data_IF_056248611842
#
_entry.id   IF_056248611842
#
_cell.length_a   1.000
_cell.length_b   1.000
_cell.length_c   1.000
_cell.angle_alpha   90.00
_cell.angle_beta   90.00
_cell.angle_gamma   90.00
#
_symmetry.space_group_name_H-M   'P 1'
#
loop_
_entity.id
_entity.type
_entity.pdbx_description
1 polymer ?
#
# COMPACT_ATOMS: atom_id res chain seq x y z
N UNK A 1 -5.39 -23.36 9.01
CA UNK A 1 -5.20 -22.11 8.90
C UNK A 1 -6.31 -21.50 9.21
N UNK A 2 -5.91 -20.23 9.46
CA UNK A 2 -7.97 -19.07 9.85
C UNK A 2 -6.78 -17.92 9.15
N UNK A 3 -8.10 -17.50 8.29
CA UNK A 3 -7.83 -15.81 7.81
C UNK A 3 -7.47 -14.97 8.61
N UNK A 4 -6.23 -14.49 9.32
CA UNK A 4 -6.12 -13.29 9.89
C UNK A 4 -6.34 -12.23 9.03
N UNK A 5 -6.52 -11.68 7.73
CA UNK A 5 -7.06 -9.97 7.45
C UNK A 5 -5.56 -9.63 7.33
N UNK A 6 -4.63 -9.99 7.70
CA UNK A 6 -3.65 -8.78 7.18
C UNK A 6 -2.83 -8.35 5.82
N UNK A 7 -2.81 -9.40 5.22
CA UNK A 7 -2.84 -9.61 3.75
C UNK A 7 -3.64 -10.69 2.99
N UNK A 8 -4.09 -10.60 1.49
CA UNK A 8 -4.20 -11.61 0.89
C UNK A 8 -3.29 -13.17 1.21
N UNK A 9 -4.28 -14.01 1.43
CA UNK A 9 -3.72 -15.46 1.97
C UNK A 9 -3.11 -15.65 3.40
N UNK A 10 -2.90 -14.14 4.26
CA UNK A 10 -2.14 -14.53 5.57
C UNK A 10 -3.39 -15.24 6.59
N UNK A 11 -2.54 -15.82 7.44
CA UNK A 11 -3.59 -16.98 8.12
C UNK A 11 -2.89 -17.14 9.54
N UNK A 12 -3.15 -17.11 10.40
CA UNK A 12 -3.17 -17.81 11.75
C UNK A 12 -3.11 -19.88 11.74
N UNK A 13 -1.72 -20.16 12.73
CA UNK A 13 -1.79 -21.72 12.25
C UNK A 13 -2.20 -21.87 13.87
N UNK A 14 -3.30 -23.00 13.80
CA UNK A 14 -3.74 -23.67 14.74
C UNK A 14 -3.10 -24.89 14.72
N UNK A 15 -2.46 -25.45 15.94
CA UNK A 15 -2.03 -26.96 15.81
C UNK A 15 -2.43 -27.15 17.47
N UNK A 16 -2.80 -28.65 17.05
CA UNK A 16 -3.64 -29.57 18.36
C UNK A 16 -2.39 -30.58 18.45
N UNK A 17 -1.98 -30.16 19.85
CA UNK A 17 -0.64 -31.86 20.42
C UNK A 17 -1.66 -32.59 21.03
N UNK A 18 -1.27 -34.11 20.67
CA UNK A 18 -2.16 -34.63 21.58
C UNK A 18 -0.76 -35.89 22.36
N UNK A 19 -0.38 -36.09 23.89
CA UNK A 19 0.51 -36.61 24.55
C UNK A 19 -0.33 -37.40 25.37
N UNK A 20 -0.30 -38.57 25.73
CA UNK A 20 -1.06 -38.98 26.80
C UNK A 20 -2.51 -38.77 27.38
N UNK A 21 -2.85 -38.97 26.17
CA UNK A 21 -4.65 -39.04 25.81
C UNK A 21 -4.72 -37.22 26.24
N UNK A 22 -3.89 -36.61 26.44
CA UNK A 22 -4.05 -34.92 26.83
C UNK A 22 -4.12 -34.17 25.18
N UNK A 23 -4.95 -33.59 24.81
CA UNK A 23 -4.60 -32.38 23.73
C UNK A 23 -4.41 -30.88 24.33
N UNK A 24 -3.50 -30.34 23.81
CA UNK A 24 -3.46 -29.41 23.58
C UNK A 24 -3.60 -28.20 21.97
N UNK A 25 -4.33 -27.45 22.19
CA UNK A 25 -4.16 -26.42 21.17
C UNK A 25 -3.36 -24.99 21.40
N UNK A 26 -2.70 -25.27 20.53
CA UNK A 26 -1.31 -24.19 20.44
C UNK A 26 -1.83 -23.02 18.97
N UNK A 27 -2.11 -21.68 19.05
CA UNK A 27 -1.68 -20.81 18.13
C UNK A 27 -0.90 -19.74 17.89
N UNK A 28 -0.19 -19.83 16.42
CA UNK A 28 0.44 -19.10 16.17
C UNK A 28 -0.02 -17.63 14.46
N UNK A 29 -0.25 -16.95 15.78
CA UNK A 29 -1.11 -15.35 14.78
C UNK A 29 -0.71 -15.37 13.87
N UNK A 30 0.70 -15.36 13.47
CA UNK A 30 1.08 -14.48 12.36
C UNK A 30 0.84 -12.90 12.19
N UNK A 31 0.95 -12.49 11.30
CA UNK A 31 0.54 -11.02 11.38
C UNK A 31 -0.84 -10.62 11.60
N UNK A 32 -1.60 -9.84 12.30
CA UNK A 32 -3.17 -9.47 12.54
C UNK A 32 -3.09 -8.51 11.80
N UNK A 33 -4.31 -8.75 10.62
CA UNK A 33 -4.42 -7.56 9.97
C UNK A 33 -5.43 -6.82 11.11
N UNK A 34 -6.01 -5.55 10.65
CA UNK A 34 -6.32 -4.19 11.10
C UNK A 34 -8.34 -4.38 10.86
N UNK A 35 -8.63 -4.21 11.25
CA UNK A 35 -10.34 -4.38 11.24
C UNK A 35 -10.84 -3.35 10.10
N UNK A 36 -11.60 -3.50 9.60
CA UNK A 36 -11.89 -2.56 8.42
C UNK A 36 -11.20 -2.41 7.50
N UNK A 37 -10.35 -2.59 7.10
CA UNK A 37 -9.50 -2.47 6.05
C UNK A 37 -10.08 -2.52 4.66
N UNK A 38 -9.55 -1.60 3.77
CA UNK A 38 -10.34 -1.80 2.51
C UNK A 38 -9.74 -2.91 1.65
N UNK A 39 -10.89 -3.53 1.12
CA UNK A 39 -10.48 -4.22 -0.14
C UNK A 39 -10.76 -6.04 0.67
N UNK A 40 -10.15 -6.08 1.42
CA UNK A 40 -9.98 -8.08 2.42
C UNK A 40 -10.99 -7.50 3.22
N UNK A 41 -11.09 -9.04 3.39
CA UNK A 41 -12.18 -9.84 4.83
C UNK A 41 -11.34 -8.92 5.99
N UNK A 42 -12.30 -9.00 7.38
CA UNK A 42 -11.53 -8.78 8.69
C UNK A 42 -10.99 -9.55 8.81
N UNK A 43 -9.98 -9.86 9.83
CA UNK A 43 -9.53 -10.50 10.49
C UNK A 43 -10.58 -12.19 11.38
N UNK A 44 -10.20 -13.33 11.09
CA UNK A 44 -11.26 -13.88 11.81
C UNK A 44 -10.49 -14.11 13.30
N UNK A 45 -11.18 -14.37 14.55
CA UNK A 45 -10.77 -14.11 15.72
C UNK A 45 -10.32 -16.02 16.02
N UNK A 46 -9.51 -16.21 16.83
CA UNK A 46 -9.79 -17.54 17.53
C UNK A 46 -10.68 -17.42 18.66
N UNK A 47 -11.09 -18.42 18.71
CA UNK A 47 -12.22 -18.37 19.99
C UNK A 47 -11.57 -18.94 21.41
N UNK A 48 -10.88 -20.05 21.13
CA UNK A 48 -10.07 -20.54 22.13
C UNK A 48 -8.41 -21.12 21.90
N UNK A 49 -7.99 -21.05 22.99
CA UNK A 49 -6.42 -21.81 22.81
C UNK A 49 -5.80 -22.39 24.21
N UNK A 50 -5.34 -23.57 24.20
CA UNK A 50 -4.06 -23.21 25.15
C UNK A 50 -2.98 -22.45 25.63
N UNK A 51 -2.21 -22.18 24.17
CA UNK A 51 -1.49 -21.65 24.07
C UNK A 51 -1.40 -20.56 23.11
N UNK A 52 -0.88 -19.16 23.22
CA UNK A 52 -1.20 -18.24 21.61
C UNK A 52 0.74 -17.97 22.08
N UNK A 53 0.89 -18.24 20.76
CA UNK A 53 2.07 -17.02 20.12
C UNK A 53 1.55 -16.17 19.18
N UNK A 54 1.70 -14.68 19.70
CA UNK A 54 0.96 -13.58 19.54
C UNK A 54 2.13 -13.01 18.82
N UNK A 55 2.49 -11.58 17.38
CA UNK A 55 2.81 -10.35 17.14
C UNK A 55 2.44 -9.31 17.96
N UNK A 56 2.71 -8.14 18.06
CA UNK A 56 2.74 -7.41 19.03
C UNK A 56 3.70 -6.26 18.27
N UNK A 57 3.31 -6.06 16.93
CA UNK A 57 3.79 -4.72 16.27
C UNK A 57 3.39 -3.16 16.60
N UNK A 58 2.20 -3.68 16.78
CA UNK A 58 1.47 -2.12 17.36
C UNK A 58 1.22 -2.41 18.69
N UNK A 59 1.46 -3.44 19.75
CA UNK A 59 0.74 -3.58 21.38
C UNK A 59 0.99 -2.53 21.98
N UNK A 60 1.78 -1.49 21.30
CA UNK A 60 2.36 -0.08 22.69
C UNK A 60 1.11 1.07 22.02
N UNK A 61 0.41 0.85 20.58
CA UNK A 61 0.05 1.82 20.54
C UNK A 61 -1.72 1.79 19.52
N UNK A 62 -2.60 2.61 19.35
CA UNK A 62 -3.56 2.93 18.64
C UNK A 62 -3.77 3.15 17.58
N UNK A 63 -4.91 2.90 16.59
CA UNK A 63 -5.09 3.39 15.09
C UNK A 63 -5.69 5.09 15.80
N UNK A 64 -5.66 5.71 14.79
CA UNK A 64 -6.90 6.96 14.74
C UNK A 64 -8.01 6.86 15.09
N UNK A 65 -8.47 7.56 16.24
CA UNK A 65 -9.95 6.68 16.23
C UNK A 65 -10.91 7.53 15.05
N UNK A 66 -10.56 8.93 14.89
CA UNK A 66 -10.91 9.18 13.25
C UNK A 66 -10.44 8.67 12.30
N UNK A 67 -11.45 7.99 11.63
CA UNK A 67 -11.23 7.06 10.13
C UNK A 67 -10.76 8.25 9.13
N UNK A 68 -10.10 8.39 8.89
CA UNK A 68 -9.17 9.34 7.61
C UNK A 68 -10.06 9.07 6.01
N UNK A 69 -10.30 10.09 5.89
CA UNK A 69 -11.14 9.82 4.14
C UNK A 69 -9.60 9.74 2.82
N UNK A 70 -9.64 8.44 2.88
CA UNK A 70 -8.08 7.95 2.24
C UNK A 70 -8.25 8.62 0.89
N UNK A 71 -9.64 8.18 0.40
CA UNK A 71 -10.17 9.03 -1.07
C UNK A 71 -10.31 10.20 -1.05
N UNK A 72 -10.50 11.25 -0.38
CA UNK A 72 -10.65 13.02 -0.10
C UNK A 72 -8.96 13.16 -0.05
N UNK A 73 -8.86 12.22 0.89
CA UNK A 73 -6.68 13.14 1.50
C UNK A 73 -5.62 12.75 -0.05
N UNK A 74 -5.81 11.61 -0.43
CA UNK A 74 -5.35 11.09 -1.51
C UNK A 74 -5.78 11.98 -2.84
N UNK A 75 -7.17 12.45 -3.29
CA UNK A 75 -7.58 13.12 -4.08
C UNK A 75 -7.27 14.55 -4.20
N UNK A 76 -7.10 15.15 -2.63
CA UNK A 76 -6.01 16.54 -2.38
C UNK A 76 -4.74 16.51 -2.86
N UNK A 77 -3.95 15.89 -2.74
CA UNK A 77 -2.79 15.63 -2.92
C UNK A 77 -2.30 15.30 -4.62
N UNK A 78 -3.12 14.79 -5.28
CA UNK A 78 -3.25 14.49 -6.43
C UNK A 78 -3.90 15.54 -7.32
N UNK A 79 -4.84 16.14 -6.83
CA UNK A 79 -5.27 17.50 -7.22
C UNK A 79 -4.19 18.87 -7.39
N UNK A 80 -3.33 18.80 -5.98
CA UNK A 80 -2.73 19.82 -6.13
C UNK A 80 -0.87 19.60 -6.95
N UNK A 81 -0.70 18.79 -7.18
CA UNK A 81 0.11 18.02 -7.59
C UNK A 81 0.24 17.96 -9.20
N UNK A 82 -1.07 17.54 -9.86
CA UNK A 82 -1.32 17.79 -11.20
C UNK A 82 -1.61 19.05 -11.29
N UNK A 83 -2.00 19.98 -10.59
CA UNK A 83 -2.55 21.43 -10.95
C UNK A 83 -0.92 21.91 -11.05
N UNK A 84 0.18 21.63 -10.41
CA UNK A 84 1.59 22.05 -11.03
C UNK A 84 2.11 21.67 -11.69
N UNK A 85 1.72 20.51 -13.01
CA UNK A 85 2.05 19.81 -13.70
C UNK A 85 3.40 18.71 -13.30
N UNK A 86 3.14 18.26 -12.31
CA UNK A 86 3.85 17.26 -11.40
C UNK A 86 4.10 16.26 -11.42
N UNK A 87 4.31 15.43 -10.94
CA UNK A 87 4.12 13.89 -10.73
C UNK A 87 3.84 13.62 -8.95
N UNK A 88 3.00 12.31 -8.73
CA UNK A 88 2.88 12.04 -7.67
C UNK A 88 3.63 10.76 -7.44
N UNK A 89 4.86 10.68 -6.87
CA UNK A 89 5.63 9.58 -6.85
C UNK A 89 5.25 8.88 -5.34
N UNK A 90 4.79 7.40 -5.55
CA UNK A 90 3.88 6.72 -4.16
C UNK A 90 5.08 5.65 -4.00
N UNK A 91 6.01 5.39 -2.84
CA UNK A 91 6.96 4.57 -2.51
C UNK A 91 5.27 3.28 -1.47
N UNK A 92 5.69 2.15 -2.36
CA UNK A 92 4.69 1.33 -1.78
C UNK A 92 5.51 -0.38 -1.78
N UNK A 93 4.70 -1.30 -0.61
CA UNK A 93 5.41 -2.32 -0.79
C UNK A 93 4.34 -2.78 -1.89
N UNK A 94 4.81 -4.33 -2.42
CA UNK A 94 4.33 -4.51 -3.78
C UNK A 94 3.22 -5.28 -3.75
N UNK A 95 2.85 -5.72 -2.18
CA UNK A 95 1.84 -6.79 -1.61
C UNK A 95 1.11 -5.97 -1.21
N UNK A 96 -0.23 -6.34 -0.79
CA UNK A 96 -1.19 -5.37 -0.08
C UNK A 96 -1.06 -3.68 -0.14
N UNK A 97 -0.42 -2.77 -0.09
CA UNK A 97 -0.53 -1.85 0.56
C UNK A 97 -0.79 -1.00 -1.43
N UNK A 98 0.24 -1.46 -2.46
CA UNK A 98 0.07 -1.25 -3.59
C UNK A 98 -1.49 -1.31 -4.17
N UNK A 99 -2.50 -2.49 -3.83
CA UNK A 99 -4.01 -2.33 -4.20
C UNK A 99 -4.74 -1.99 -3.28
N UNK A 100 -4.38 -1.93 -2.35
CA UNK A 100 -5.35 -1.10 -1.72
C UNK A 100 -5.11 0.32 -2.17
N UNK A 101 -3.91 1.19 -2.80
CA UNK A 101 -3.73 2.72 -3.13
C UNK A 101 -4.56 2.30 -4.68
N UNK A 102 -4.26 1.10 -5.33
CA UNK A 102 -5.19 1.06 -6.89
C UNK A 102 -6.80 0.99 -6.63
N UNK A 103 -7.25 0.30 -5.36
CA UNK A 103 -8.39 0.58 -5.02
C UNK A 103 -9.33 2.36 -4.59
N UNK A 104 -8.31 2.70 -4.39
CA UNK A 104 -8.83 4.28 -4.10
C UNK A 104 -8.51 5.06 -5.24
N UNK A 105 -7.54 5.14 -5.58
CA UNK A 105 -6.79 5.84 -6.94
C UNK A 105 -8.63 5.22 -8.12
N UNK A 106 -8.79 3.96 -7.83
CA UNK A 106 -9.93 3.65 -8.84
C UNK A 106 -11.63 3.94 -8.23
N UNK A 107 -11.61 3.94 -7.31
CA UNK A 107 -12.64 5.49 -6.82
C UNK A 107 -12.39 6.76 -7.59
N UNK A 108 -11.33 7.14 -7.30
CA UNK A 108 -11.31 8.81 -7.76
C UNK A 108 -11.17 8.77 -9.22
N UNK A 109 -11.10 7.80 -9.84
CA UNK A 109 -11.09 8.16 -11.28
C UNK A 109 -12.35 7.75 -11.91
N UNK A 110 -13.26 7.00 -11.60
CA UNK A 110 -14.93 6.41 -11.45
C UNK A 110 -15.53 7.79 -11.18
N UNK A 111 -14.86 8.31 -10.15
CA UNK A 111 -15.80 9.72 -9.48
C UNK A 111 -15.51 10.58 -9.87
N UNK A 112 -14.25 11.12 -10.86
CA UNK A 112 -13.64 11.93 -11.61
C UNK A 112 -13.18 12.75 -10.72
N UNK A 113 -12.92 12.70 -9.64
CA UNK A 113 -12.57 13.40 -8.42
C UNK A 113 -11.32 14.64 -8.52
N UNK A 114 -10.70 14.68 -9.36
CA UNK A 114 -9.34 15.11 -9.76
C UNK A 114 -10.00 16.05 -11.04
N UNK A 115 -10.29 17.45 -10.72
CA UNK A 115 -10.48 18.24 -11.29
C UNK A 115 -9.93 18.85 -13.05
N UNK A 116 -10.31 18.68 -14.13
CA UNK A 116 -9.55 18.93 -14.92
C UNK A 116 -8.23 18.04 -15.34
N UNK A 117 -8.00 16.94 -14.46
CA UNK A 117 -7.07 15.91 -14.41
C UNK A 117 -7.85 14.52 -15.21
N UNK A 118 -8.66 14.23 -15.68
CA UNK A 118 -9.73 12.65 -15.15
C UNK A 118 -8.82 11.88 -15.60
N UNK A 119 -7.91 11.86 -17.05
CA UNK A 119 -7.62 11.06 -17.84
C UNK A 119 -5.79 10.88 -16.88
N UNK A 120 -5.61 11.43 -16.23
CA UNK A 120 -4.20 11.10 -15.61
C UNK A 120 -3.30 9.50 -15.83
N UNK A 121 -2.53 9.04 -15.94
CA UNK A 121 -2.07 7.88 -16.05
C UNK A 121 -1.51 7.84 -14.95
N UNK A 122 -1.57 6.37 -14.34
CA UNK A 122 -1.43 5.90 -13.14
C UNK A 122 0.00 4.57 -13.72
N UNK A 123 0.80 4.58 -12.77
CA UNK A 123 2.20 3.37 -13.73
C UNK A 123 2.57 2.32 -12.05
N UNK A 124 1.92 1.08 -12.16
CA UNK A 124 2.87 0.50 -10.93
C UNK A 124 3.95 -0.41 -11.64
N UNK A 125 5.29 0.15 -11.07
CA UNK A 125 6.07 -0.21 -11.74
C UNK A 125 7.01 -0.70 -10.92
N UNK A 126 6.47 -2.09 -10.81
CA UNK A 126 7.06 -3.13 -9.83
C UNK A 126 6.65 -4.39 -10.35
N UNK A 127 7.74 -5.37 -11.12
CA UNK A 127 7.15 -6.52 -11.58
C UNK A 127 6.15 -7.77 -10.45
N UNK A 128 7.15 -7.81 -9.07
CA UNK A 128 6.28 -8.07 -7.60
C UNK A 128 4.81 -7.53 -7.60
N UNK A 129 4.61 -6.41 -7.73
CA UNK A 129 3.29 -5.55 -7.70
C UNK A 129 2.57 -6.17 -8.57
N UNK A 130 2.82 -5.91 -10.02
CA UNK A 130 2.32 -6.44 -10.96
C UNK A 130 1.09 -8.35 -10.84
N UNK A 131 2.33 -8.73 -10.38
CA UNK A 131 2.15 -10.81 -10.43
C UNK A 131 1.28 -10.38 -9.07
N UNK A 132 1.66 -9.92 -7.84
CA UNK A 132 0.51 -10.03 -6.67
C UNK A 132 -0.38 -9.37 -7.26
N UNK A 133 -1.16 -8.52 -8.12
CA UNK A 133 -2.43 -7.75 -7.89
C UNK A 133 -2.83 -9.06 -9.00
N UNK A 134 -1.85 -9.44 -10.11
CA UNK A 134 -2.70 -10.91 -10.38
C UNK A 134 -3.42 -11.96 -9.20
N UNK A 135 -2.85 -12.56 -8.50
CA UNK A 135 -3.12 -12.94 -7.55
C UNK A 135 -4.57 -12.81 -6.77
N UNK A 136 -4.05 -11.38 -6.25
CA UNK A 136 -5.47 -10.85 -5.71
C UNK A 136 -7.01 -10.77 -6.86
N UNK A 137 -6.48 -10.74 -7.99
CA UNK A 137 -7.80 -11.10 -9.12
C UNK A 137 -8.09 -12.20 -8.97
N UNK A 138 -7.17 -13.20 -8.87
CA UNK A 138 -7.78 -14.40 -8.66
C UNK A 138 -8.42 -15.15 -7.56
N UNK A 139 -7.91 -14.63 -6.57
CA UNK A 139 -8.70 -15.07 -5.44
C UNK A 139 -9.47 -14.04 -4.80
N UNK A 140 -10.15 -13.52 -5.06
CA UNK A 140 -11.05 -12.34 -5.06
C UNK A 140 -12.45 -12.45 -3.95
N UNK A 141 -12.71 -13.82 -4.68
CA UNK A 141 -14.42 -14.40 -3.99
C UNK A 141 -14.02 -14.77 -2.73
N UNK A 142 -12.72 -15.22 -2.38
CA UNK A 142 -12.63 -15.95 -0.78
C UNK A 142 -12.01 -14.58 -0.02
N UNK A 143 -11.45 -13.55 -0.88
CA UNK A 143 -10.56 -12.72 0.60
C UNK A 143 -10.65 -11.65 0.33
N UNK A 144 -11.63 -10.95 -0.48
CA UNK A 144 -12.33 -9.54 -0.65
C UNK A 144 -13.27 -9.42 0.24
N UNK A 145 -13.57 -7.93 0.47
CA UNK A 145 -14.34 -7.18 1.71
C UNK A 145 -16.19 -7.35 0.96
N UNK A 146 -17.01 -7.39 1.98
CA UNK A 146 -18.41 -7.04 0.75
C UNK A 146 -18.57 -5.78 0.15
N UNK A 147 -17.82 -4.60 -0.02
CA UNK A 147 -17.65 -3.73 -0.53
C UNK A 147 -17.36 -4.11 -1.57
N UNK A 148 -15.97 -4.33 -1.70
CA UNK A 148 -15.48 -4.65 -3.46
C UNK A 148 -15.80 -5.84 -3.77
N UNK A 149 -16.59 -6.55 -3.09
CA UNK A 149 -17.61 -8.21 -3.83
C UNK A 149 -19.16 -7.43 -4.38
N UNK A 150 -19.54 -6.24 -3.87
CA UNK A 150 -20.43 -5.79 -4.87
C UNK A 150 -19.67 -5.60 -6.09
N UNK A 151 -18.85 -4.80 -6.11
CA UNK A 151 -18.30 -4.61 -7.50
C UNK A 151 -17.98 -6.06 -8.72
N UNK A 152 -16.98 -6.69 -7.87
CA UNK A 152 -17.29 -8.26 -8.73
C UNK A 152 -18.36 -8.55 -8.82
N UNK A 153 -19.46 -9.00 -8.22
CA UNK A 153 -20.67 -9.13 -8.37
C UNK A 153 -21.10 -8.46 -9.84
N UNK A 154 -21.04 -7.03 -9.88
CA UNK A 154 -21.10 -6.45 -11.50
C UNK A 154 -20.32 -6.96 -12.90
N UNK A 155 -19.30 -7.81 -12.28
CA UNK A 155 -18.54 -7.83 -13.44
C UNK A 155 -17.27 -6.77 -13.04
N UNK A 156 -17.02 -5.83 -12.20
CA UNK A 156 -15.97 -5.01 -11.96
C UNK A 156 -15.16 -5.28 -11.19
N UNK A 157 -13.49 -4.99 -11.62
CA UNK A 157 -12.24 -5.39 -11.06
C UNK A 157 -12.61 -4.25 -10.09
N UNK A 158 -11.93 -4.05 -8.61
CA UNK A 158 -12.38 -2.73 -7.61
C UNK A 158 -10.94 -2.65 -7.97
N UNK A 159 -9.75 -3.28 -8.61
CA UNK A 159 -8.42 -2.62 -8.17
C UNK A 159 -7.61 -1.91 -10.29
N UNK A 160 -8.45 -2.33 -11.24
CA UNK A 160 -8.34 -1.69 -12.21
C UNK A 160 -9.15 -0.58 -12.57
N UNK A 161 -8.53 0.35 -13.82
CA UNK A 161 -9.39 0.97 -14.19
C UNK A 161 -8.73 1.94 -15.73
N UNK A 162 -9.16 2.64 -16.40
CA UNK A 162 -9.31 3.60 -17.66
C UNK A 162 -7.35 4.11 -16.96
N UNK A 163 -6.76 4.02 -17.06
CA UNK A 163 -5.62 4.38 -17.18
C UNK A 163 -4.05 3.60 -16.41
N UNK A 164 -4.62 3.07 -15.98
CA UNK A 164 -4.01 2.29 -15.19
C UNK A 164 -2.77 0.96 -16.34
N UNK A 165 -1.60 1.44 -15.70
CA UNK A 165 -0.43 1.21 -16.67
C UNK A 165 0.56 0.33 -15.71
N UNK A 166 0.76 -0.77 -16.21
CA UNK A 166 1.58 -2.06 -15.50
C UNK A 166 3.02 -1.96 -16.36
N UNK A 167 4.06 -1.64 -15.50
CA UNK A 167 5.35 -2.22 -16.17
C UNK A 167 6.15 -3.05 -15.47
N UNK A 168 6.63 -3.77 -16.22
CA UNK A 168 7.59 -4.84 -15.99
C UNK A 168 9.17 -4.80 -16.52
N UNK A 169 9.19 -4.24 -17.53
CA UNK A 169 10.44 -4.54 -18.26
C UNK A 169 11.38 -2.83 -17.61
N UNK A 170 12.70 -3.25 -17.47
CA UNK A 170 13.59 -2.12 -17.18
C UNK A 170 13.24 -0.91 -18.54
N UNK A 171 13.12 -0.95 -19.81
CA UNK A 171 12.97 -0.17 -20.96
C UNK A 171 11.57 0.16 -20.90
N UNK A 172 10.72 -0.06 -20.38
CA UNK A 172 9.41 0.20 -19.55
C UNK A 172 9.49 1.72 -18.96
N UNK A 173 10.00 1.07 -17.56
CA UNK A 173 10.58 1.40 -16.44
C UNK A 173 11.39 3.12 -16.39
N UNK A 174 12.03 2.77 -17.16
CA UNK A 174 13.11 3.99 -17.51
C UNK A 174 12.49 4.65 -18.47
N UNK A 175 11.36 4.14 -19.40
CA UNK A 175 10.59 5.28 -20.68
C UNK A 175 9.46 6.09 -19.69
N UNK A 176 9.07 5.85 -18.17
CA UNK A 176 8.08 6.12 -17.52
C UNK A 176 8.74 7.64 -17.10
N UNK A 177 10.01 7.77 -16.61
CA UNK A 177 11.03 9.08 -16.05
C UNK A 177 10.87 10.24 -17.40
N UNK A 178 11.37 9.93 -18.22
CA UNK A 178 11.49 10.62 -19.32
C UNK A 178 10.14 10.99 -20.26
N UNK A 179 8.85 10.38 -19.56
CA UNK A 179 7.36 10.97 -19.86
C UNK A 179 7.43 12.37 -19.39
N UNK A 180 7.03 13.37 -19.86
CA UNK A 180 6.69 14.95 -19.20
C UNK A 180 5.95 15.11 -18.93
N UNK A 181 4.35 13.74 -19.13
CA UNK A 181 3.36 14.13 -18.98
C UNK A 181 2.84 13.59 -17.25
N UNK A 182 2.02 14.69 -16.80
CA UNK A 182 1.83 14.59 -15.36
C UNK A 182 1.10 13.08 -15.14
N UNK A 183 1.43 12.11 -13.82
CA UNK A 183 1.30 11.10 -13.67
C UNK A 183 1.31 10.86 -12.40
N UNK A 184 0.65 9.50 -12.06
CA UNK A 184 0.67 8.78 -10.40
C UNK A 184 1.95 7.67 -10.86
N UNK A 185 2.91 7.69 -10.30
CA UNK A 185 3.87 6.36 -10.33
C UNK A 185 3.92 5.61 -8.80
N UNK A 186 3.20 4.37 -8.69
CA UNK A 186 3.61 3.60 -7.67
C UNK A 186 4.82 2.84 -7.76
N UNK A 187 5.41 2.69 -7.26
CA UNK A 187 6.54 1.92 -6.95
C UNK A 187 7.32 1.15 -5.72
N UNK A 188 7.54 0.09 -5.96
CA UNK A 188 8.29 -0.51 -4.75
C UNK A 188 10.22 -0.41 -4.60
N UNK A 189 10.70 -0.37 -2.85
CA UNK A 189 10.20 -1.00 -2.16
C UNK A 189 9.47 0.54 -1.46
N UNK A 190 8.77 0.08 -0.48
CA UNK A 190 8.00 0.90 0.39
C UNK A 190 8.41 2.04 1.30
N UNK A 191 9.65 1.36 1.60
CA UNK A 191 10.76 2.42 2.43
C UNK A 191 12.22 3.13 1.65
N UNK A 192 11.66 3.33 0.62
CA UNK A 192 12.59 3.71 -0.42
C UNK A 192 13.83 3.02 -0.66
N UNK A 193 14.44 1.96 0.36
CA UNK A 193 16.14 1.52 0.13
C UNK A 193 16.24 0.58 -0.96
N UNK A 194 15.41 0.29 -1.96
CA UNK A 194 15.63 -0.65 -3.00
C UNK A 194 14.50 -0.60 -4.06
N UNK A 195 14.96 -1.39 -4.99
CA UNK A 195 13.98 -1.39 -5.52
C UNK A 195 13.74 0.38 -6.95
N UNK A 196 13.09 -0.29 -7.78
CA UNK A 196 12.41 0.96 -8.84
C UNK A 196 12.41 2.32 -8.54
N UNK A 197 11.17 2.62 -7.41
CA UNK A 197 11.08 3.76 -6.58
C UNK A 197 12.43 4.49 -6.40
N UNK A 198 13.54 4.27 -6.39
CA UNK A 198 14.92 5.20 -5.68
C UNK A 198 15.01 5.83 -7.25
N UNK A 199 14.85 5.20 -8.47
CA UNK A 199 15.08 5.65 -9.86
C UNK A 199 14.16 6.80 -9.76
N UNK A 200 12.82 6.50 -9.95
CA UNK A 200 11.88 7.54 -9.74
C UNK A 200 11.77 8.78 -8.75
N UNK A 201 12.49 8.46 -7.73
CA UNK A 201 12.48 9.23 -6.70
C UNK A 201 14.21 10.62 -7.14
N UNK A 202 15.15 9.55 -7.71
CA UNK A 202 15.95 10.60 -8.81
C UNK A 202 15.75 12.01 -9.16
N UNK A 203 14.59 11.15 -10.32
CA UNK A 203 14.18 12.48 -11.03
C UNK A 203 12.80 12.95 -11.01
N UNK A 204 12.54 12.57 -9.41
CA UNK A 204 11.37 13.79 -9.21
C UNK A 204 11.56 14.26 -7.89
N UNK A 205 12.27 14.44 -6.69
CA UNK A 205 12.74 14.86 -5.76
C UNK A 205 13.36 16.49 -5.17
N UNK A 206 13.87 16.37 -7.14
CA UNK A 206 14.39 17.75 -7.19
C UNK A 206 13.89 18.96 -7.44
N UNK A 207 12.12 18.06 -7.75
CA UNK A 207 11.07 18.97 -9.23
C UNK A 207 10.54 19.57 -7.58
N UNK A 208 9.75 20.85 -8.01
CA UNK A 208 9.02 21.27 -6.76
C UNK A 208 7.76 21.52 -7.07
N UNK A 209 7.34 20.84 -8.72
CA UNK A 209 6.19 20.38 -8.98
C UNK A 209 5.63 19.56 -8.70
N UNK A 210 6.45 18.22 -8.27
CA UNK A 210 6.09 17.18 -7.96
C UNK A 210 5.97 16.33 -6.42
N UNK A 211 5.35 15.71 -6.09
CA UNK A 211 4.93 15.10 -4.97
C UNK A 211 5.71 13.62 -4.68
N UNK A 212 5.82 13.42 -3.31
CA UNK A 212 6.19 11.86 -2.89
C UNK A 212 4.94 12.10 -1.65
N UNK A 213 4.26 10.92 -1.74
CA UNK A 213 3.45 10.50 -1.35
C UNK A 213 3.47 8.91 -0.57
N UNK A 214 3.91 9.33 0.75
CA UNK A 214 4.02 8.06 1.48
C UNK A 214 2.60 7.63 2.22
N UNK A 215 2.93 6.29 1.89
CA UNK A 215 1.28 5.67 2.08
C UNK A 215 1.58 4.16 3.28
N UNK A 216 2.92 4.36 4.41
CA UNK A 216 3.16 3.40 5.31
C UNK A 216 4.06 3.81 5.95
N UNK A 217 4.17 3.12 6.78
CA UNK A 217 5.41 3.17 8.06
C UNK A 217 7.09 3.20 7.52
N UNK A 218 7.96 4.30 7.76
CA UNK A 218 8.79 4.66 7.62
C UNK A 218 9.85 3.90 8.72
N UNK A 219 10.21 2.87 8.53
CA UNK A 219 11.63 2.12 9.91
C UNK A 219 12.81 2.85 9.87
N UNK A 220 12.88 3.11 11.00
CA UNK A 220 14.38 4.39 11.18
C UNK A 220 15.75 3.29 10.63
N UNK A 221 16.47 4.47 10.17
CA UNK A 221 17.27 4.63 9.09
C UNK A 221 17.23 4.09 7.47
N UNK A 222 16.07 4.36 7.35
CA UNK A 222 15.93 3.83 6.08
C UNK A 222 16.05 5.38 5.08
N UNK A 223 15.69 5.45 3.97
CA UNK A 223 15.58 6.91 3.14
C UNK A 223 14.47 7.17 3.26
N UNK A 224 13.21 6.38 3.46
CA UNK A 224 12.23 7.05 3.08
C UNK A 224 11.43 8.11 4.51
N UNK A 225 12.07 7.08 5.68
CA UNK A 225 12.32 7.64 6.82
C UNK A 225 13.72 9.10 6.74
N UNK A 226 14.30 9.09 6.67
CA UNK A 226 14.87 10.61 6.44
C UNK A 226 14.22 11.78 5.48
N UNK A 227 13.58 10.93 4.46
CA UNK A 227 12.78 11.67 3.55
C UNK A 227 11.71 12.69 4.41
N UNK A 228 10.62 11.95 5.19
CA UNK A 228 9.58 11.83 6.13
C UNK A 228 9.75 12.98 7.62
N UNK A 229 11.61 12.97 7.30
CA UNK A 229 11.68 13.91 8.61
C UNK A 229 11.95 14.87 8.29
N UNK A 230 12.24 15.18 6.93
CA UNK A 230 12.41 15.99 6.09
C UNK A 230 13.91 16.87 5.60
N UNK A 231 14.81 15.78 5.36
CA UNK A 231 16.10 15.91 4.88
C UNK A 231 15.97 16.85 3.33
N UNK A 232 16.86 17.51 3.70
CA UNK A 232 16.99 18.75 2.23
C UNK A 232 17.49 18.00 1.17
N UNK A 233 18.79 17.43 1.40
CA UNK A 233 19.30 16.72 0.40
C UNK A 233 19.75 15.10 1.03
N UNK A 234 19.25 14.05 -0.27
CA UNK A 234 19.58 12.59 0.15
C UNK A 234 20.81 12.61 -0.73
N UNK A 235 21.10 11.02 -1.08
CA UNK A 235 22.58 10.25 -1.79
C UNK A 235 21.28 9.15 -2.83
N UNK A 236 21.59 9.22 -3.95
CA UNK A 236 20.80 8.33 -5.01
C UNK A 236 22.02 7.88 -5.85
N UNK A 237 22.10 6.60 -5.86
CA UNK A 237 23.18 6.30 -6.93
C UNK A 237 24.68 7.26 -7.05
N UNK A 238 24.84 7.35 -5.33
CA UNK A 238 26.44 7.77 -5.47
C UNK A 238 26.03 9.69 -5.67
N UNK A 239 25.26 10.16 -6.26
CA UNK A 239 24.78 11.79 -6.49
C UNK A 239 23.63 12.26 -5.28
N UNK A 240 24.16 13.28 -4.91
CA UNK A 240 23.44 14.32 -4.18
C UNK A 240 22.28 15.05 -4.89
N UNK A 241 20.99 14.54 -3.75
CA UNK A 241 19.79 15.07 -4.86
C UNK A 241 19.15 16.21 -3.87
N UNK A 242 18.93 17.27 -3.90
CA UNK A 242 18.03 18.21 -3.69
C UNK A 242 16.62 17.69 -3.21
N UNK A 243 16.26 18.04 -2.41
CA UNK A 243 14.81 17.51 -2.13
C UNK A 243 13.95 18.89 -1.97
N UNK A 244 13.27 19.36 -3.16
CA UNK A 244 12.37 19.94 -3.70
C UNK A 244 11.11 19.70 -4.03
N UNK A 245 10.52 18.54 -4.17
CA UNK A 245 9.24 18.16 -4.09
C UNK A 245 8.23 18.01 -2.47
N UNK A 246 7.26 18.36 -2.75
CA UNK A 246 6.23 17.95 -1.42
C UNK A 246 6.18 16.67 -0.74
N UNK A 247 6.28 16.71 0.12
CA UNK A 247 6.55 14.89 0.99
C UNK A 247 5.27 15.04 1.82
N UNK A 248 4.31 15.05 1.49
CA UNK A 248 3.05 14.31 1.78
C UNK A 248 2.96 12.67 2.44
N UNK A 249 1.77 12.54 3.27
CA UNK A 249 2.08 11.66 4.19
C UNK A 249 0.31 10.65 4.08
N UNK A 250 -0.05 9.97 3.95
CA UNK A 250 -1.15 9.20 4.14
C UNK A 250 -1.39 8.41 5.67
N UNK A 251 -1.35 9.12 6.67
CA UNK A 251 -1.38 7.90 7.85
C UNK A 251 -2.78 7.34 8.04
N UNK A 252 -2.43 6.81 9.16
CA UNK A 252 -3.62 5.77 9.67
C UNK A 252 -3.46 4.20 8.80
N UNK A 253 -3.21 4.15 7.20
CA UNK A 253 -2.86 3.01 6.40
C UNK A 253 -2.20 1.99 7.05
N UNK A 254 -2.55 1.38 8.10
CA UNK A 254 -1.79 0.39 9.17
C UNK A 254 -2.36 -1.24 8.88
N UNK A 255 -1.50 -1.71 8.49
CA UNK A 255 -1.76 -2.86 8.07
C UNK A 255 -1.79 -4.33 9.43
N UNK A 256 -1.03 -4.24 10.36
CA UNK A 256 -1.52 -4.24 11.84
C UNK A 256 -2.00 -4.09 12.84
N UNK A 257 -2.84 -4.84 13.31
CA UNK A 257 -3.82 -4.76 14.42
C UNK A 257 -3.48 -3.77 15.33
N UNK A 258 -4.03 -2.76 16.33
CA UNK A 258 -3.19 -2.14 17.21
C UNK A 258 -3.52 -3.09 18.51
N UNK A 259 -3.24 -2.13 19.61
CA UNK A 259 -3.13 -2.64 21.03
C UNK A 259 -4.99 -3.47 21.66
N UNK A 260 -6.21 -2.81 20.96
CA UNK A 260 -7.32 -3.01 20.90
C UNK A 260 -7.92 -4.36 19.50
N UNK A 261 -7.34 -4.29 19.13
CA UNK A 261 -7.11 -5.59 18.09
C UNK A 261 -6.41 -7.08 18.32
N UNK A 262 -5.10 -6.90 19.02
CA UNK A 262 -4.65 -8.21 19.24
C UNK A 262 -5.25 -8.69 20.69
#
# INVERSE_FOLDING_TARGET
FTDIGHLLGSASIEVWLTEDGNTKKIVFSGDIGNKHQPLLKDPTPTKEADYVVMESTYGDRLHPKDKLDYVAELTKVLQETLDRGGNVVIPSFAVGRTQEILYFLRKIKVGRLVKGHEDFPVYVDSPMAVEATGVFQENRWECFDDEAMEFVKEGINPIAFSGLKLSITSEESKAINFDETPKVIISASGMCDAGRIRHHLKHNLWRPECAVLFVGYQAYGTLGRALTEGAEYVKLFGETIEVKAELAQLDGVGGHADKNGL
#
